data_IF_269658600123
#
_entry.id   IF_269658600123
#
_cell.length_a   1.000
_cell.length_b   1.000
_cell.length_c   1.000
_cell.angle_alpha   90.00
_cell.angle_beta   90.00
_cell.angle_gamma   90.00
#
_symmetry.space_group_name_H-M   'P 1'
#
loop_
_entity.id
_entity.type
_entity.pdbx_description
1 polymer ?
#
# COMPACT_ATOMS: atom_id res chain seq x y z
N UNK A 1 -39.94 -47.68 1.46
CA UNK A 1 -41.66 -48.17 1.10
C UNK A 1 -42.12 -46.04 0.96
N UNK A 2 -42.50 -46.00 -0.14
CA UNK A 2 -42.89 -44.28 -0.89
C UNK A 2 -43.84 -44.29 -0.01
N UNK A 3 -43.90 -42.23 -0.72
CA UNK A 3 -44.30 -41.86 -2.08
C UNK A 3 -43.71 -40.70 -2.22
N UNK A 4 -43.40 -40.40 -3.73
CA UNK A 4 -43.44 -39.58 -4.59
C UNK A 4 -44.60 -38.85 -5.01
N UNK A 5 -45.29 -37.31 -4.93
CA UNK A 5 -46.18 -36.99 -5.36
C UNK A 5 -45.86 -35.94 -6.83
N UNK A 6 -46.48 -36.54 -7.66
CA UNK A 6 -46.62 -35.94 -8.72
C UNK A 6 -47.69 -35.30 -8.98
N UNK A 7 -47.82 -34.00 -9.42
CA UNK A 7 -48.88 -33.43 -10.12
C UNK A 7 -48.83 -33.16 -11.47
N UNK A 8 -49.61 -33.09 -12.37
CA UNK A 8 -49.71 -33.25 -13.85
C UNK A 8 -51.27 -32.17 -13.83
N UNK A 9 -51.07 -30.79 -14.57
CA UNK A 9 -52.78 -30.83 -15.24
C UNK A 9 -51.98 -29.74 -16.73
N UNK A 10 -52.77 -30.72 -17.62
CA UNK A 10 -52.81 -30.25 -18.89
C UNK A 10 -53.29 -28.43 -19.25
N UNK A 11 -53.38 -27.28 -19.95
CA UNK A 11 -53.17 -27.68 -21.04
C UNK A 11 -54.63 -26.61 -22.13
N UNK A 12 -54.05 -26.39 -23.17
CA UNK A 12 -55.39 -25.70 -24.30
C UNK A 12 -55.52 -24.14 -25.07
N UNK A 13 -55.11 -24.58 -26.16
CA UNK A 13 -55.70 -23.47 -27.13
C UNK A 13 -55.58 -21.92 -26.90
N UNK A 14 -54.93 -21.18 -27.60
CA UNK A 14 -55.02 -21.18 -29.34
C UNK A 14 -55.87 -19.52 -29.53
N UNK A 15 -55.09 -18.99 -30.86
CA UNK A 15 -55.48 -17.78 -31.12
C UNK A 15 -54.72 -16.53 -32.23
N UNK A 16 -55.24 -16.43 -33.05
CA UNK A 16 -53.95 -15.79 -34.08
C UNK A 16 -54.52 -14.73 -34.56
N UNK A 17 -53.71 -13.60 -35.40
CA UNK A 17 -53.39 -12.89 -36.59
C UNK A 17 -54.57 -11.44 -36.10
N UNK A 18 -54.08 -10.02 -36.52
CA UNK A 18 -54.46 -9.40 -37.12
C UNK A 18 -53.09 -7.90 -37.49
N UNK A 19 -52.89 -7.25 -38.01
CA UNK A 19 -52.10 -6.32 -38.77
C UNK A 19 -52.09 -5.02 -38.11
N UNK A 20 -50.67 -4.35 -38.63
CA UNK A 20 -50.65 -2.83 -38.92
C UNK A 20 -51.60 -1.49 -38.66
N UNK A 21 -51.21 -0.54 -37.51
CA UNK A 21 -51.03 0.68 -37.81
C UNK A 21 -50.08 1.90 -37.44
N UNK A 22 -49.01 2.04 -38.34
CA UNK A 22 -48.34 3.73 -37.94
C UNK A 22 -48.78 4.31 -37.40
N UNK A 23 -47.99 5.05 -36.48
CA UNK A 23 -49.02 5.92 -35.76
C UNK A 23 -47.12 6.88 -35.69
N UNK A 24 -46.51 7.97 -36.22
CA UNK A 24 -45.09 8.83 -36.30
C UNK A 24 -46.03 9.61 -35.48
N UNK A 25 -45.31 10.08 -34.22
CA UNK A 25 -45.25 11.05 -33.48
C UNK A 25 -43.06 11.75 -33.14
N UNK A 26 -43.08 12.58 -34.22
CA UNK A 26 -41.65 13.15 -33.70
C UNK A 26 -42.28 13.97 -32.55
N UNK A 27 -41.45 14.38 -31.44
CA UNK A 27 -41.26 15.83 -30.65
C UNK A 27 -39.78 15.33 -30.02
N UNK A 28 -39.10 16.67 -30.32
CA UNK A 28 -38.16 17.25 -29.47
C UNK A 28 -37.63 16.49 -28.19
N UNK A 29 -36.14 16.44 -28.13
CA UNK A 29 -35.09 17.11 -26.88
C UNK A 29 -35.40 16.66 -25.67
N UNK A 30 -34.50 16.17 -25.18
CA UNK A 30 -33.28 16.12 -24.32
C UNK A 30 -32.23 15.56 -23.90
N UNK A 31 -30.93 15.92 -24.83
CA UNK A 31 -29.98 15.09 -24.37
C UNK A 31 -29.48 15.45 -22.49
N UNK A 32 -29.32 14.30 -21.98
CA UNK A 32 -29.37 13.96 -20.34
C UNK A 32 -27.87 12.98 -20.38
N UNK A 33 -26.79 13.58 -20.88
CA UNK A 33 -25.47 13.16 -20.68
C UNK A 33 -25.37 12.57 -18.94
N UNK A 34 -26.40 11.37 -18.95
CA UNK A 34 -25.39 10.06 -17.18
C UNK A 34 -24.35 9.95 -17.46
N UNK A 35 -23.30 10.83 -16.86
CA UNK A 35 -22.20 10.83 -16.67
C UNK A 35 -22.11 9.25 -15.78
N UNK A 36 -22.69 8.00 -15.56
CA UNK A 36 -22.13 6.97 -15.14
C UNK A 36 -21.21 6.73 -14.88
N UNK A 37 -20.11 7.17 -13.95
CA UNK A 37 -18.78 6.53 -13.68
C UNK A 37 -18.59 5.29 -13.97
N UNK A 38 -18.21 5.05 -15.34
CA UNK A 38 -17.75 3.83 -15.35
C UNK A 38 -16.74 3.19 -14.67
N UNK A 39 -16.71 1.91 -13.88
CA UNK A 39 -16.50 1.29 -13.22
C UNK A 39 -15.19 1.12 -14.10
N UNK A 40 -13.74 1.58 -13.53
CA UNK A 40 -12.51 1.19 -14.32
C UNK A 40 -12.23 0.06 -14.02
N UNK A 41 -12.47 -0.77 -14.83
CA UNK A 41 -11.56 -2.27 -14.39
C UNK A 41 -10.36 -1.93 -14.76
N UNK A 42 -9.38 -2.27 -13.81
CA UNK A 42 -8.03 -2.37 -14.31
C UNK A 42 -7.69 -3.23 -15.57
N UNK A 43 -7.41 -2.50 -16.65
CA UNK A 43 -7.31 -2.94 -17.86
C UNK A 43 -6.05 -4.01 -17.50
N UNK A 44 -6.46 -5.72 -17.36
CA UNK A 44 -4.97 -6.53 -17.65
C UNK A 44 -4.09 -5.91 -19.27
N UNK A 45 -3.27 -5.36 -18.54
CA UNK A 45 -2.35 -4.83 -19.48
C UNK A 45 -1.59 -3.42 -19.79
N UNK A 46 -0.95 -2.74 -17.87
CA UNK A 46 -0.27 -1.67 -18.05
C UNK A 46 1.33 -2.52 -18.92
N UNK A 47 1.34 -1.38 -20.00
CA UNK A 47 2.93 -1.58 -20.02
C UNK A 47 3.75 -1.20 -18.82
N UNK A 48 4.73 -2.35 -19.38
CA UNK A 48 5.74 -2.37 -17.76
C UNK A 48 6.50 -1.20 -18.26
N UNK A 49 6.70 -0.61 -17.33
CA UNK A 49 7.58 0.72 -17.52
C UNK A 49 9.43 0.43 -17.76
N UNK A 50 10.05 1.26 -18.41
CA UNK A 50 11.16 0.80 -19.34
C UNK A 50 12.25 1.31 -18.37
N UNK A 51 11.78 2.75 -17.80
CA UNK A 51 12.96 3.43 -16.91
C UNK A 51 12.49 3.16 -15.54
N UNK A 52 13.32 3.25 -14.68
CA UNK A 52 13.79 3.42 -12.94
C UNK A 52 12.47 3.66 -12.48
N UNK A 53 11.21 3.09 -11.76
CA UNK A 53 10.45 3.37 -11.11
C UNK A 53 9.95 2.13 -9.57
N UNK A 54 9.19 2.90 -9.22
CA UNK A 54 8.29 2.70 -8.24
C UNK A 54 6.92 2.23 -8.02
N UNK A 55 6.67 1.26 -7.47
CA UNK A 55 5.16 0.51 -7.39
C UNK A 55 4.96 0.54 -5.88
N UNK A 56 3.54 0.79 -5.44
CA UNK A 56 2.97 0.34 -4.35
C UNK A 56 2.98 -0.99 -4.48
N UNK A 57 2.72 -1.55 -3.28
CA UNK A 57 2.46 -2.80 -2.72
C UNK A 57 1.52 -3.43 -1.71
N UNK A 58 1.35 -2.47 -1.07
CA UNK A 58 0.06 -2.18 -0.50
C UNK A 58 0.14 -0.64 0.48
N UNK A 59 -0.92 -1.30 0.83
CA UNK A 59 -0.97 0.26 1.87
C UNK A 59 -1.95 0.17 3.42
N UNK A 60 -2.01 -0.81 3.79
CA UNK A 60 -2.75 -1.10 4.88
C UNK A 60 -1.50 -0.71 6.14
N UNK A 61 -2.14 -0.60 7.15
CA UNK A 61 -1.33 -0.34 8.56
C UNK A 61 -0.93 -2.31 8.80
N UNK A 62 0.18 -2.52 10.00
CA UNK A 62 0.36 -3.76 10.17
C UNK A 62 -0.26 -5.03 10.20
N UNK A 63 -1.33 -4.75 11.05
CA UNK A 63 -2.61 -5.70 11.30
C UNK A 63 -2.97 -6.44 10.21
N UNK A 64 -3.12 -5.47 9.14
CA UNK A 64 -3.75 -5.76 7.74
C UNK A 64 -5.57 -5.63 7.58
N UNK A 65 -5.99 -5.90 7.06
CA UNK A 65 -7.20 -5.94 6.81
C UNK A 65 -7.88 -6.81 5.71
N UNK A 66 -9.19 -8.23 6.65
CA UNK A 66 -9.63 -7.24 7.65
C UNK A 66 -8.52 -7.78 8.97
N UNK A 67 -8.40 -6.93 9.58
CA UNK A 67 -7.81 -7.39 10.65
C UNK A 67 -8.28 -8.17 12.14
N UNK A 68 -7.57 -9.22 12.75
CA UNK A 68 -7.77 -10.56 13.32
C UNK A 68 -8.72 -9.49 14.30
N UNK A 69 -9.89 -10.61 14.23
CA UNK A 69 -11.06 -10.36 15.15
C UNK A 69 -11.72 -9.04 15.60
N UNK A 70 -11.94 -8.33 14.41
CA UNK A 70 -12.36 -7.55 14.48
C UNK A 70 -14.06 -7.82 13.44
N UNK A 71 -15.08 -7.48 14.13
CA UNK A 71 -16.28 -8.13 13.92
C UNK A 71 -16.76 -6.61 12.95
N UNK A 72 -15.85 -5.10 13.34
CA UNK A 72 -16.95 -3.81 12.67
C UNK A 72 -17.13 -4.62 11.28
N UNK A 73 -18.41 -3.33 10.62
CA UNK A 73 -18.30 -3.20 9.14
C UNK A 73 -17.17 -3.13 8.57
N UNK A 74 -16.11 -2.04 8.79
CA UNK A 74 -14.78 -2.02 8.30
C UNK A 74 -14.59 -3.22 7.59
N UNK A 75 -14.14 -4.40 8.89
CA UNK A 75 -13.76 -5.60 7.99
C UNK A 75 -14.67 -6.47 7.52
N UNK A 76 -15.94 -6.53 8.38
CA UNK A 76 -16.82 -7.28 7.85
C UNK A 76 -16.62 -7.64 6.41
N UNK A 77 -17.32 -6.54 5.68
CA UNK A 77 -17.14 -6.38 4.17
C UNK A 77 -15.98 -7.21 3.09
N UNK A 78 -14.87 -7.36 4.30
CA UNK A 78 -13.42 -8.20 3.46
C UNK A 78 -13.35 -9.45 4.01
N UNK A 79 -14.60 -10.34 4.57
CA UNK A 79 -14.31 -11.42 5.47
C UNK A 79 -15.31 -12.74 4.52
N UNK A 80 -14.03 -13.58 4.15
CA UNK A 80 -14.12 -14.47 3.01
C UNK A 80 -13.84 -13.87 1.55
N UNK A 81 -13.43 -12.34 1.65
CA UNK A 81 -13.12 -11.58 0.32
C UNK A 81 -12.00 -11.74 0.31
N UNK A 82 -11.08 -12.33 -0.48
CA UNK A 82 -9.48 -11.96 -1.01
C UNK A 82 -9.84 -10.93 -1.35
N UNK A 83 -9.67 -9.49 -1.03
CA UNK A 83 -9.30 -8.21 -1.80
C UNK A 83 -7.21 -8.32 -1.89
N UNK A 84 -7.45 -8.93 -3.23
CA UNK A 84 -5.59 -9.08 -2.86
C UNK A 84 -5.03 -7.83 -2.70
N UNK A 85 -5.71 -6.44 -2.63
CA UNK A 85 -4.91 -5.29 -2.91
C UNK A 85 -4.75 -4.30 -1.53
N UNK A 86 -5.16 -5.63 -0.79
CA UNK A 86 -5.61 -5.10 0.82
C UNK A 86 -4.20 -5.26 1.50
N UNK A 87 -2.94 -5.54 0.89
CA UNK A 87 -2.26 -6.17 1.84
C UNK A 87 -1.16 -4.74 2.55
N UNK A 88 -0.77 -5.22 3.84
CA UNK A 88 0.45 -4.49 5.05
C UNK A 88 0.90 -3.68 3.99
N UNK A 89 1.67 -2.42 4.26
CA UNK A 89 2.19 -1.14 3.45
C UNK A 89 3.46 -1.85 2.99
N UNK A 90 3.84 -1.76 1.77
CA UNK A 90 5.46 -2.10 0.85
C UNK A 90 5.18 -1.43 -0.49
N UNK A 91 6.52 -1.38 -0.70
CA UNK A 91 6.70 -0.58 -2.05
C UNK A 91 7.79 -1.15 -2.43
N UNK A 92 7.91 -1.38 -4.01
CA UNK A 92 8.89 -2.28 -4.63
C UNK A 92 9.30 -1.05 -5.37
N UNK A 93 10.77 -1.29 -5.53
CA UNK A 93 11.89 -0.56 -6.47
C UNK A 93 12.03 -1.50 -7.77
N UNK A 94 11.75 -0.86 -8.67
CA UNK A 94 12.33 -1.42 -10.11
C UNK A 94 13.14 -1.18 -11.04
N UNK A 95 14.72 -1.47 -11.23
CA UNK A 95 15.77 -0.55 -12.21
C UNK A 95 15.77 -1.68 -12.98
N UNK A 96 15.18 -1.33 -14.25
CA UNK A 96 14.79 -2.16 -15.61
C UNK A 96 16.51 -2.17 -15.89
N UNK A 97 17.53 -1.14 -15.96
CA UNK A 97 18.49 -1.32 -16.82
C UNK A 97 19.55 -1.92 -16.30
N UNK A 98 19.67 -1.96 -14.97
CA UNK A 98 20.24 -3.05 -14.33
C UNK A 98 19.77 -4.58 -13.66
N UNK A 99 18.38 -4.67 -14.10
CA UNK A 99 17.70 -5.78 -14.12
C UNK A 99 17.93 -6.10 -12.71
N UNK A 100 17.63 -4.75 -11.57
CA UNK A 100 17.53 -5.09 -10.18
C UNK A 100 16.13 -4.44 -9.58
N UNK A 101 15.69 -5.09 -8.51
CA UNK A 101 14.38 -4.58 -7.94
C UNK A 101 14.67 -4.97 -6.13
N UNK A 102 13.90 -3.87 -5.94
CA UNK A 102 14.07 -3.94 -4.36
C UNK A 102 13.11 -3.78 -3.30
N UNK A 103 12.64 -4.45 -2.35
CA UNK A 103 11.58 -4.14 -1.62
C UNK A 103 11.88 -3.90 -0.03
N UNK A 104 10.66 -2.71 -0.56
CA UNK A 104 10.80 -1.97 1.25
C UNK A 104 9.60 -1.93 1.66
N UNK A 105 9.99 -2.95 2.91
CA UNK A 105 9.48 -3.77 3.90
C UNK A 105 8.66 -5.11 3.98
N UNK A 106 9.37 -5.98 4.32
CA UNK A 106 8.98 -7.59 4.53
C UNK A 106 7.69 -8.05 5.40
N UNK A 107 6.85 -7.52 4.86
CA UNK A 107 5.54 -7.67 5.22
C UNK A 107 5.13 -9.05 5.45
N UNK A 108 4.15 -9.46 6.29
CA UNK A 108 3.24 -10.46 7.25
C UNK A 108 2.58 -10.82 5.41
N UNK A 109 2.67 -10.27 4.58
CA UNK A 109 2.06 -10.38 2.99
C UNK A 109 2.95 -10.57 1.76
N UNK A 110 4.34 -10.79 2.40
CA UNK A 110 5.24 -10.66 2.04
C UNK A 110 5.09 -11.39 0.38
N UNK A 111 4.18 -12.71 0.10
CA UNK A 111 4.12 -14.02 -0.91
C UNK A 111 3.28 -13.55 -1.91
N UNK A 112 2.04 -12.59 -1.58
CA UNK A 112 1.49 -11.47 -2.48
C UNK A 112 1.94 -10.57 -2.92
N UNK A 113 2.51 -10.03 -2.42
CA UNK A 113 3.39 -8.41 -2.72
C UNK A 113 4.46 -8.79 -3.71
N UNK A 114 5.12 -10.34 -3.89
CA UNK A 114 6.18 -10.44 -4.63
C UNK A 114 5.60 -11.13 -5.53
N UNK A 115 4.10 -11.53 -5.80
CA UNK A 115 3.17 -11.89 -7.00
C UNK A 115 3.22 -11.06 -7.90
N UNK A 116 2.50 -9.58 -6.89
CA UNK A 116 2.38 -7.98 -7.35
C UNK A 116 3.33 -7.45 -8.22
N UNK A 117 4.65 -7.76 -7.36
CA UNK A 117 5.94 -6.86 -8.26
C UNK A 117 6.42 -7.50 -9.37
N UNK A 118 6.34 -8.91 -9.46
CA UNK A 118 6.84 -10.10 -10.80
C UNK A 118 5.92 -9.68 -11.99
N UNK A 119 4.50 -9.22 -11.79
CA UNK A 119 3.67 -7.78 -12.48
C UNK A 119 4.76 -6.88 -13.59
N UNK A 120 5.49 -6.44 -12.96
CA UNK A 120 6.26 -5.54 -13.39
C UNK A 120 7.69 -5.06 -13.25
N UNK A 121 7.93 -6.66 -14.17
CA UNK A 121 9.21 -7.19 -14.31
C UNK A 121 9.26 -7.97 -15.01
N UNK A 122 9.96 -7.40 -16.11
CA UNK A 122 10.41 -7.92 -17.44
C UNK A 122 11.27 -8.85 -18.01
N UNK A 123 12.32 -8.91 -17.02
CA UNK A 123 13.46 -9.79 -17.03
C UNK A 123 13.35 -10.85 -16.85
N UNK A 124 14.24 -12.14 -16.70
CA UNK A 124 13.68 -12.97 -16.95
C UNK A 124 14.30 -13.88 -15.35
N UNK A 125 13.46 -15.00 -14.59
CA UNK A 125 13.97 -15.69 -13.17
C UNK A 125 13.77 -14.79 -12.39
N UNK A 126 12.29 -13.38 -12.11
CA UNK A 126 12.14 -12.69 -11.00
C UNK A 126 11.62 -13.97 -9.98
N UNK A 127 12.04 -13.85 -8.98
CA UNK A 127 11.07 -14.67 -7.49
C UNK A 127 11.48 -14.11 -6.39
N UNK A 128 12.79 -13.08 -5.93
CA UNK A 128 12.89 -12.60 -5.17
C UNK A 128 13.51 -11.46 -5.49
N UNK A 129 13.63 -10.00 -4.79
CA UNK A 129 14.19 -9.19 -4.72
C UNK A 129 15.77 -8.64 -4.43
N UNK A 130 16.47 -8.45 -5.23
CA UNK A 130 17.90 -8.02 -4.91
C UNK A 130 18.46 -7.68 -3.43
N UNK A 131 17.44 -6.88 -2.86
CA UNK A 131 17.41 -6.60 -1.56
C UNK A 131 16.09 -5.88 -1.11
N UNK A 132 16.02 -6.06 0.32
CA UNK A 132 15.29 -5.89 1.32
C UNK A 132 15.62 -4.49 2.00
N UNK A 133 14.61 -3.30 2.34
CA UNK A 133 14.97 -2.49 3.03
C UNK A 133 13.73 -2.25 4.02
N UNK A 134 14.16 -2.01 5.34
CA UNK A 134 13.78 -2.11 6.60
C UNK A 134 13.24 -1.13 6.97
N UNK A 135 11.60 -0.27 7.64
CA UNK A 135 11.79 1.01 8.68
C UNK A 135 12.03 0.68 9.84
N UNK A 136 11.93 -0.28 10.56
CA UNK A 136 11.22 -0.52 11.84
C UNK A 136 10.78 -1.40 12.07
N UNK A 137 11.15 -2.49 13.34
CA UNK A 137 10.32 -3.32 14.49
C UNK A 137 9.51 -4.06 14.54
N UNK A 138 8.16 -3.43 14.32
CA UNK A 138 6.82 -3.59 14.13
C UNK A 138 6.39 -4.76 13.21
N UNK A 139 5.67 -5.53 13.22
CA UNK A 139 5.17 -7.17 13.01
C UNK A 139 4.62 -6.79 11.40
N UNK A 140 4.23 -5.61 11.24
CA UNK A 140 3.76 -5.52 9.88
C UNK A 140 5.03 -5.44 8.86
N UNK A 141 6.07 -4.88 9.40
CA UNK A 141 7.30 -4.59 8.37
C UNK A 141 8.38 -5.49 8.42
N UNK A 142 8.74 -6.55 9.15
CA UNK A 142 9.70 -7.31 8.91
C UNK A 142 9.35 -9.33 9.00
N UNK A 143 8.30 -9.10 9.35
CA UNK A 143 7.64 -10.80 9.23
C UNK A 143 7.81 -11.64 8.52
N UNK A 144 7.57 -10.49 7.06
CA UNK A 144 7.92 -11.53 5.94
C UNK A 144 9.11 -12.24 5.74
N UNK A 145 10.16 -11.49 6.15
CA UNK A 145 11.55 -12.30 6.29
C UNK A 145 11.76 -13.84 6.74
N UNK A 146 10.67 -14.28 7.56
CA UNK A 146 10.69 -15.83 8.18
C UNK A 146 10.28 -16.53 6.93
N UNK A 147 9.46 -15.89 5.72
CA UNK A 147 9.66 -16.73 4.49
C UNK A 147 10.86 -16.67 3.60
N UNK A 148 12.29 -16.41 4.31
CA UNK A 148 13.16 -16.62 3.38
C UNK A 148 14.19 -18.11 3.85
N UNK A 149 13.49 -18.27 5.38
CA UNK A 149 14.28 -19.50 6.09
C UNK A 149 13.81 -20.72 5.65
N UNK A 150 14.58 -21.92 5.98
CA UNK A 150 14.51 -23.64 5.97
C UNK A 150 13.17 -23.84 5.56
N UNK A 151 12.30 -23.69 6.35
CA UNK A 151 10.64 -24.22 6.43
C UNK A 151 10.22 -23.41 5.17
N UNK A 152 10.70 -22.15 4.20
CA UNK A 152 10.17 -21.96 3.52
C UNK A 152 11.07 -21.99 2.09
N UNK A 153 11.24 -20.80 1.79
CA UNK A 153 11.98 -20.54 0.63
C UNK A 153 13.37 -21.17 0.79
N UNK A 154 13.85 -20.93 1.91
CA UNK A 154 15.41 -21.43 1.86
C UNK A 154 16.27 -20.74 1.11
N UNK A 155 16.30 -18.90 0.77
CA UNK A 155 16.91 -18.06 0.08
C UNK A 155 18.74 -18.48 0.35
N UNK A 156 19.06 -17.86 -0.41
CA UNK A 156 20.60 -17.53 -0.65
C UNK A 156 21.13 -15.99 -0.25
N UNK A 157 21.32 -15.68 0.33
CA UNK A 157 21.98 -14.50 1.14
C UNK A 157 21.71 -12.85 0.73
N UNK A 158 20.32 -13.24 0.96
CA UNK A 158 19.34 -12.05 0.50
C UNK A 158 19.59 -10.48 0.96
N UNK A 159 20.20 -9.81 0.53
CA UNK A 159 21.01 -8.03 1.40
C UNK A 159 19.50 -7.70 2.24
N UNK A 160 19.66 -7.39 3.35
CA UNK A 160 18.29 -6.95 3.72
C UNK A 160 19.13 -5.57 5.27
N UNK A 161 18.82 -4.08 4.58
CA UNK A 161 19.17 -3.08 4.90
C UNK A 161 18.23 -2.79 6.20
N UNK A 162 19.08 -1.96 7.32
CA UNK A 162 18.33 -1.92 7.77
C UNK A 162 19.51 -1.27 8.98
N UNK A 163 18.66 -0.48 10.00
CA UNK A 163 19.64 0.59 10.95
C UNK A 163 19.94 -0.16 12.17
N UNK A 164 21.20 0.42 12.74
CA UNK A 164 21.81 -0.72 13.51
C UNK A 164 21.13 -1.51 14.77
N UNK A 165 20.40 -0.70 15.67
CA UNK A 165 19.70 -1.56 16.55
C UNK A 165 18.66 -2.57 15.55
N UNK A 166 17.36 -2.22 14.80
CA UNK A 166 17.43 -3.85 13.82
C UNK A 166 18.30 -4.73 13.52
N UNK A 167 19.51 -4.04 13.11
CA UNK A 167 20.31 -5.46 12.74
C UNK A 167 20.63 -5.61 13.60
N UNK A 168 21.05 -5.66 15.04
CA UNK A 168 21.40 -6.12 16.16
C UNK A 168 19.91 -7.11 16.60
N UNK A 169 19.06 -6.63 16.68
CA UNK A 169 17.45 -7.25 16.78
C UNK A 169 17.64 -8.93 15.73
N UNK A 170 17.62 -8.36 14.48
CA UNK A 170 17.56 -9.40 13.64
C UNK A 170 18.68 -10.60 13.68
N UNK A 171 19.44 -10.17 13.79
CA UNK A 171 21.14 -10.89 14.64
C UNK A 171 20.65 -11.67 15.83
N UNK A 172 20.33 -11.37 16.40
CA UNK A 172 20.05 -11.63 18.65
C UNK A 172 18.69 -12.21 18.96
N UNK A 173 17.59 -11.90 18.21
CA UNK A 173 16.07 -12.96 18.38
C UNK A 173 15.75 -13.65 17.31
N UNK A 174 15.37 -14.78 17.70
CA UNK A 174 14.55 -15.60 16.90
C UNK A 174 13.28 -15.41 16.29
N UNK A 175 12.59 -15.70 15.25
CA UNK A 175 13.87 -16.97 14.54
C UNK A 175 14.39 -15.78 13.35
N UNK A 176 14.88 -15.07 13.64
CA UNK A 176 15.46 -14.22 12.48
C UNK A 176 16.95 -14.41 12.49
N UNK A 177 17.65 -14.74 13.94
CA UNK A 177 19.09 -15.18 13.91
C UNK A 177 19.02 -16.44 13.00
N UNK A 178 18.03 -17.05 12.92
CA UNK A 178 18.84 -17.87 12.13
C UNK A 178 18.84 -17.78 10.64
N UNK A 179 17.80 -16.80 9.77
CA UNK A 179 18.18 -16.54 8.60
C UNK A 179 19.54 -15.97 8.17
N UNK A 180 20.14 -15.07 9.72
CA UNK A 180 21.56 -14.41 9.82
C UNK A 180 23.04 -15.60 9.47
N UNK A 181 22.23 -16.55 10.80
CA UNK A 181 23.84 -17.83 10.84
C UNK A 181 23.46 -18.69 10.16
N UNK A 182 22.25 -19.08 8.88
CA UNK A 182 22.53 -19.83 8.41
C UNK A 182 22.49 -19.32 6.55
N UNK A 183 22.69 -17.91 6.79
CA UNK A 183 23.50 -16.91 5.20
C UNK A 183 21.74 -17.22 4.49
N UNK A 184 20.92 -17.44 4.98
CA UNK A 184 19.37 -17.27 4.21
C UNK A 184 19.34 -15.74 3.85
N UNK A 185 19.79 -14.61 4.85
CA UNK A 185 20.14 -13.42 4.84
C UNK A 185 21.20 -12.76 4.66
N UNK A 186 21.93 -11.55 4.62
CA UNK A 186 22.60 -10.83 4.77
C UNK A 186 22.55 -9.18 5.32
N UNK A 187 22.64 -9.39 6.46
CA UNK A 187 22.60 -7.91 7.14
C UNK A 187 23.30 -6.79 6.48
N UNK A 188 23.09 -5.49 6.02
CA UNK A 188 23.70 -4.59 5.73
C UNK A 188 22.92 -3.12 6.08
N UNK A 189 24.21 -2.96 7.15
CA UNK A 189 23.08 -1.47 8.10
C UNK A 189 23.94 -0.11 7.79
N UNK A 190 22.80 0.44 7.84
CA UNK A 190 22.19 1.60 7.85
C UNK A 190 22.81 2.64 8.42
N UNK A 191 22.69 3.94 8.10
CA UNK A 191 23.39 5.20 8.82
C UNK A 191 22.52 6.28 8.53
N UNK A 192 22.04 6.76 10.01
CA UNK A 192 20.59 7.91 9.66
C UNK A 192 21.81 9.32 8.88
N UNK A 193 20.83 9.82 7.81
CA UNK A 193 21.15 11.17 6.66
C UNK A 193 22.93 10.62 5.89
N UNK A 194 23.04 9.03 5.98
CA UNK A 194 24.20 8.59 4.88
C UNK A 194 22.90 7.99 3.95
N UNK A 195 23.60 8.14 2.45
CA UNK A 195 23.70 7.28 1.61
C UNK A 195 24.29 6.09 1.30
N UNK A 196 22.90 5.18 1.63
CA UNK A 196 23.16 3.52 0.70
C UNK A 196 23.03 3.28 -0.66
N UNK A 197 23.82 3.23 -1.69
CA UNK A 197 23.45 2.81 -2.81
C UNK A 197 22.99 1.60 -2.88
N UNK A 198 22.18 1.53 -3.55
CA UNK A 198 21.50 0.41 -4.05
C UNK A 198 22.06 -0.17 -5.56
N UNK A 199 21.88 0.43 -6.34
CA UNK A 199 22.25 0.49 -8.01
C UNK A 199 22.97 1.91 -8.62
N UNK A 200 22.96 2.07 -9.96
CA UNK A 200 23.68 3.10 -10.01
C UNK A 200 22.91 4.45 -10.16
N UNK A 201 21.94 3.71 -10.33
CA UNK A 201 20.08 4.69 -10.67
C UNK A 201 19.57 4.58 -9.24
N UNK A 202 19.68 3.74 -8.08
CA UNK A 202 18.70 4.01 -7.34
C UNK A 202 20.13 4.43 -5.36
N UNK A 203 19.73 4.96 -4.67
CA UNK A 203 19.85 5.61 -3.50
C UNK A 203 19.06 5.59 -2.50
N UNK A 204 19.01 5.07 -0.85
CA UNK A 204 18.16 5.35 0.11
C UNK A 204 19.04 6.07 1.34
N UNK A 205 18.58 7.33 1.42
CA UNK A 205 19.35 7.69 2.69
C UNK A 205 18.00 7.58 3.63
N UNK A 206 18.01 7.20 4.96
CA UNK A 206 17.14 6.92 5.95
C UNK A 206 17.17 8.26 6.72
N UNK A 207 16.00 8.56 7.50
CA UNK A 207 15.69 9.76 8.50
C UNK A 207 15.12 8.83 9.63
N UNK A 208 16.54 9.48 10.73
CA UNK A 208 15.61 8.85 11.75
C UNK A 208 13.94 9.57 12.37
N UNK A 209 12.97 8.74 12.69
CA UNK A 209 11.59 9.58 12.99
C UNK A 209 10.92 9.27 14.33
N UNK A 210 10.48 9.57 14.93
CA UNK A 210 9.66 9.70 16.54
C UNK A 210 8.97 8.96 15.90
N UNK A 211 9.19 7.35 16.83
CA UNK A 211 7.96 6.56 17.11
C UNK A 211 8.78 5.58 18.59
N UNK A 212 7.38 5.00 18.36
CA UNK A 212 7.75 3.99 19.70
C UNK A 212 8.79 2.94 19.44
N UNK A 213 10.01 3.20 19.67
CA UNK A 213 11.41 2.88 19.56
C UNK A 213 11.17 1.22 20.52
N UNK A 214 10.76 0.77 20.35
CA UNK A 214 10.40 -0.66 21.30
C UNK A 214 11.94 -1.92 21.17
N UNK A 215 12.24 -1.98 19.92
CA UNK A 215 12.87 -3.20 19.66
C UNK A 215 13.56 -2.63 18.46
N UNK A 216 13.60 -1.53 18.41
CA UNK A 216 14.84 -1.13 16.57
C UNK A 216 14.26 0.37 16.77
N UNK A 217 15.43 1.62 15.99
CA UNK A 217 14.87 2.80 15.40
C UNK A 217 13.87 2.29 14.35
N UNK A 218 12.76 3.93 14.57
CA UNK A 218 12.13 4.04 13.57
C UNK A 218 12.86 4.59 12.59
N UNK A 219 12.82 4.47 10.93
CA UNK A 219 13.40 5.63 9.71
C UNK A 219 12.02 5.43 8.75
N UNK A 220 12.25 6.82 8.59
CA UNK A 220 11.73 6.70 7.00
C UNK A 220 12.95 7.34 5.88
N UNK A 221 12.35 6.48 4.63
CA UNK A 221 13.77 6.94 3.68
C UNK A 221 13.54 7.81 2.83
N UNK A 222 14.42 8.92 2.15
CA UNK A 222 14.55 9.63 0.81
C UNK A 222 15.18 8.39 -0.45
N UNK A 223 14.09 8.08 -1.40
CA UNK A 223 14.58 7.32 -2.19
C UNK A 223 14.71 8.47 -3.29
N UNK A 224 16.26 8.58 -3.93
CA UNK A 224 16.62 9.27 -5.10
C UNK A 224 16.90 7.88 -6.52
N UNK A 225 16.06 8.23 -7.35
CA UNK A 225 15.81 7.57 -8.82
C UNK A 225 16.61 8.90 -9.56
N UNK A 226 16.72 8.34 -10.65
CA UNK A 226 17.36 9.31 -11.65
C UNK A 226 17.20 10.65 -11.80
N UNK A 227 15.90 10.95 -11.55
CA UNK A 227 15.05 12.34 -12.14
C UNK A 227 14.09 12.92 -11.11
N UNK A 228 14.02 11.66 -10.32
CA UNK A 228 12.59 12.17 -8.89
C UNK A 228 13.35 11.37 -8.02
N UNK A 229 12.70 12.37 -6.77
CA UNK A 229 12.88 11.28 -5.03
C UNK A 229 11.60 11.02 -4.46
N UNK A 230 11.61 10.17 -3.94
CA UNK A 230 10.71 9.52 -2.98
C UNK A 230 10.17 10.24 -1.67
N UNK A 231 9.36 10.42 -0.59
CA UNK A 231 10.25 10.11 0.78
C UNK A 231 9.35 9.18 1.40
N UNK A 232 9.78 7.96 1.87
CA UNK A 232 8.39 7.06 2.20
C UNK A 232 8.79 7.53 3.81
N UNK A 233 7.66 7.82 4.48
CA UNK A 233 7.38 7.37 6.15
C UNK A 233 6.57 6.87 6.50
N UNK A 234 6.27 5.76 6.26
CA UNK A 234 5.10 4.87 6.65
C UNK A 234 4.02 5.24 8.20
N UNK A 235 5.73 5.04 9.17
CA UNK A 235 4.56 5.12 10.37
C UNK A 235 5.89 6.30 10.97
N UNK A 236 4.73 7.20 11.58
CA UNK A 236 5.64 8.51 12.93
C UNK A 236 4.72 8.46 13.61
N UNK A 237 4.92 9.03 14.38
CA UNK A 237 4.27 9.76 16.20
C UNK A 237 3.98 10.91 16.01
N UNK A 238 4.57 11.91 15.76
CA UNK A 238 3.62 13.18 15.27
C UNK A 238 4.85 14.13 14.87
N UNK A 239 4.07 14.80 14.09
CA UNK A 239 5.44 16.05 13.06
C UNK A 239 5.54 16.86 14.08
N UNK A 240 5.11 17.06 15.39
CA UNK A 240 5.49 18.17 16.35
C UNK A 240 6.70 17.67 16.96
N UNK A 241 6.79 16.11 17.27
CA UNK A 241 8.17 15.64 18.04
C UNK A 241 9.22 15.35 17.23
N UNK A 242 9.36 15.41 15.96
CA UNK A 242 10.09 15.69 14.97
C UNK A 242 10.68 16.47 14.79
N UNK A 243 12.44 16.63 15.02
CA UNK A 243 13.12 17.81 14.34
C UNK A 243 13.81 18.12 13.12
N UNK A 244 13.12 17.22 12.03
CA UNK A 244 12.99 17.79 10.81
C UNK A 244 11.23 18.51 10.51
N UNK A 245 11.67 19.46 9.81
CA UNK A 245 10.75 19.87 8.98
C UNK A 245 9.99 19.25 7.97
N UNK A 246 8.99 18.17 7.91
CA UNK A 246 8.33 17.72 7.39
C UNK A 246 7.61 18.55 5.85
N UNK A 247 7.33 19.84 6.28
CA UNK A 247 6.76 20.50 5.52
C UNK A 247 7.89 20.93 4.01
N UNK A 248 9.15 21.21 4.94
CA UNK A 248 10.30 20.96 3.88
C UNK A 248 10.65 20.28 3.14
N UNK A 249 10.74 18.84 3.61
CA UNK A 249 10.92 17.39 2.92
C UNK A 249 9.92 17.73 2.35
N UNK A 250 8.46 17.58 2.01
CA UNK A 250 7.94 17.57 0.82
C UNK A 250 8.20 18.42 -0.31
N UNK A 251 8.27 19.73 0.29
CA UNK A 251 8.90 20.29 -0.89
C UNK A 251 10.44 20.01 -1.52
N UNK A 252 11.44 18.96 -1.03
CA UNK A 252 12.47 18.51 -1.37
C UNK A 252 12.48 17.11 -2.18
N UNK A 253 11.12 16.73 -2.84
CA UNK A 253 10.99 15.27 -3.28
C UNK A 253 9.84 15.86 -4.10
N UNK A 254 9.47 14.75 -5.18
CA UNK A 254 8.57 14.74 -6.10
C UNK A 254 7.34 13.57 -5.26
N UNK A 255 7.31 12.93 -4.38
CA UNK A 255 6.60 12.25 -4.08
C UNK A 255 6.88 11.96 -2.74
N UNK A 256 5.73 11.96 -1.94
CA UNK A 256 5.97 11.99 -0.23
C UNK A 256 4.59 11.31 0.76
N UNK A 257 4.87 9.51 0.73
CA UNK A 257 4.30 8.64 1.29
C UNK A 257 4.28 8.55 2.09
N UNK A 258 3.45 9.42 3.04
CA UNK A 258 3.04 9.67 4.57
C UNK A 258 2.10 9.11 5.55
N UNK A 259 2.29 8.60 6.99
CA UNK A 259 1.50 8.14 7.51
C UNK A 259 0.37 8.87 7.35
N UNK A 260 -0.83 7.89 7.25
CA UNK A 260 -2.17 7.79 7.39
C UNK A 260 -3.20 6.93 8.56
N UNK A 261 -2.19 6.56 9.60
CA UNK A 261 -2.84 5.55 10.17
C UNK A 261 -4.22 5.67 10.54
N UNK A 262 -4.51 7.23 11.18
CA UNK A 262 -6.23 7.12 11.15
C UNK A 262 -6.37 8.84 10.44
N UNK A 263 -7.67 8.74 10.28
CA UNK A 263 -8.08 9.78 9.59
C UNK A 263 -8.33 11.41 10.20
N UNK A 264 -8.87 10.52 11.62
CA UNK A 264 -9.37 11.58 12.55
C UNK A 264 -10.00 10.75 13.85
N UNK A 265 -10.34 11.74 15.19
CA UNK A 265 -10.17 11.37 16.76
C UNK A 265 -11.45 10.46 16.34
N UNK A 266 -12.64 10.54 15.63
CA UNK A 266 -13.39 9.86 15.78
C UNK A 266 -13.60 8.29 15.16
N UNK A 267 -12.26 7.89 14.64
CA UNK A 267 -11.78 6.97 13.90
C UNK A 267 -11.61 5.49 15.53
N UNK A 268 -11.02 6.62 16.45
CA UNK A 268 -10.49 6.02 17.26
C UNK A 268 -11.83 5.19 18.47
N UNK A 269 -12.88 5.72 18.16
CA UNK A 269 -13.70 4.94 19.30
C UNK A 269 -13.16 4.79 21.12
N UNK A 270 -13.07 5.94 21.57
CA UNK A 270 -12.48 5.99 23.14
C UNK A 270 -11.33 5.29 23.33
N UNK A 271 -10.52 5.28 22.50
CA UNK A 271 -9.28 4.90 23.37
C UNK A 271 -8.55 6.56 23.34
N UNK A 272 -7.51 6.03 25.10
CA UNK A 272 -6.62 7.60 25.09
C UNK A 272 -5.87 8.25 24.16
N UNK A 273 -5.77 9.36 23.18
CA UNK A 273 -5.75 10.03 22.46
C UNK A 273 -3.92 9.99 22.50
N UNK A 274 -3.39 9.94 24.10
CA UNK A 274 -1.86 9.69 24.12
C UNK A 274 -1.52 8.46 24.25
N UNK A 275 -2.53 7.45 24.04
CA UNK A 275 -1.96 6.24 23.45
C UNK A 275 -1.68 5.70 22.12
N UNK A 276 -2.17 6.71 21.16
CA UNK A 276 -2.15 6.73 19.70
C UNK A 276 -1.37 7.78 19.27
N UNK A 277 -0.12 7.73 19.15
CA UNK A 277 0.77 8.69 18.70
C UNK A 277 1.06 8.67 17.35
N UNK A 278 -0.32 9.03 16.35
CA UNK A 278 -0.33 9.14 15.49
C UNK A 278 -0.35 10.41 14.67
N UNK A 279 -0.12 11.29 13.72
CA UNK A 279 -0.55 12.18 13.16
C UNK A 279 -2.11 11.85 12.21
N UNK A 280 -2.95 12.48 12.88
CA UNK A 280 -4.73 12.34 12.19
C UNK A 280 -4.22 12.86 10.50
N UNK A 281 -4.83 12.63 9.42
CA UNK A 281 -5.02 12.80 7.89
C UNK A 281 -5.03 14.46 8.46
N UNK A 282 -5.88 14.44 9.09
CA UNK A 282 -6.84 16.08 9.25
C UNK A 282 -5.22 16.91 9.67
N UNK A 283 -4.65 16.72 10.49
CA UNK A 283 -3.79 17.53 11.02
C UNK A 283 -2.60 17.37 10.34
N UNK A 284 -2.37 16.71 9.11
CA UNK A 284 -1.34 16.30 8.30
C UNK A 284 -2.11 17.34 7.32
N UNK A 285 -3.02 17.33 6.80
CA UNK A 285 -3.47 18.44 5.61
C UNK A 285 -3.60 19.91 6.25
N UNK A 286 -3.96 19.80 7.47
CA UNK A 286 -3.97 21.27 8.41
C UNK A 286 -2.45 21.80 7.93
N UNK A 287 -1.21 20.96 8.31
CA UNK A 287 0.16 20.97 8.43
C UNK A 287 0.46 21.78 7.06
N UNK A 288 0.11 21.16 6.04
CA UNK A 288 0.29 21.46 4.83
C UNK A 288 -0.25 22.67 3.98
N UNK A 289 -1.98 23.12 4.80
CA UNK A 289 -2.16 23.45 4.55
C UNK A 289 -1.84 25.22 3.17
N UNK A 290 -0.83 25.74 4.21
CA UNK A 290 -0.46 26.69 3.10
C UNK A 290 0.24 26.18 2.14
N UNK A 291 0.66 25.10 1.64
CA UNK A 291 1.71 24.65 0.33
C UNK A 291 0.97 24.82 -0.52
N UNK A 292 1.49 25.48 -1.93
CA UNK A 292 0.76 25.71 -2.98
C UNK A 292 0.14 23.95 -3.61
N UNK A 293 -0.78 24.36 -4.62
CA UNK A 293 -1.65 22.97 -5.33
C UNK A 293 -0.74 21.97 -5.28
N UNK A 294 0.39 22.14 -6.25
CA UNK A 294 1.66 21.54 -6.81
C UNK A 294 2.61 20.94 -5.28
N UNK A 295 2.55 21.13 -4.89
CA UNK A 295 3.66 20.74 -3.59
C UNK A 295 2.59 19.31 -3.04
N UNK A 296 1.18 20.14 -2.69
CA UNK A 296 -0.07 19.50 -1.83
C UNK A 296 -0.07 17.69 -2.41
N UNK A 297 -0.17 17.82 -4.18
CA UNK A 297 -0.38 16.55 -5.04
C UNK A 297 0.14 16.30 -4.90
N UNK A 298 2.00 15.89 -4.55
CA UNK A 298 2.87 15.28 -3.97
C UNK A 298 2.69 14.66 -3.09
N UNK A 299 1.37 14.50 -2.76
CA UNK A 299 1.70 14.14 -0.69
C UNK A 299 0.54 13.03 -1.01
N UNK A 300 1.09 11.80 -0.97
CA UNK A 300 -0.01 10.32 -0.96
C UNK A 300 0.21 9.64 0.30
N UNK A 301 -0.89 9.73 1.07
CA UNK A 301 -1.40 9.36 2.15
C UNK A 301 -1.57 7.43 1.94
N UNK A 302 -0.81 7.00 2.65
CA UNK A 302 -0.78 5.34 3.37
C UNK A 302 -0.52 4.87 4.60
N UNK A 303 -0.76 3.28 4.36
CA UNK A 303 -0.16 3.03 6.08
C UNK A 303 -1.67 2.89 6.82
N UNK A 304 -2.69 2.98 5.90
CA UNK A 304 -4.29 2.87 6.17
C UNK A 304 -4.43 2.14 7.40
N UNK A 305 -4.93 1.89 8.73
CA UNK A 305 -5.66 1.15 9.62
C UNK A 305 -6.73 0.79 9.21
N UNK A 306 -7.58 -0.31 9.37
CA UNK A 306 -8.68 -1.09 9.28
C UNK A 306 -9.93 -0.24 9.34
N UNK A 307 -9.85 0.69 10.38
CA UNK A 307 -11.02 1.37 10.01
C UNK A 307 -11.05 2.84 9.33
N UNK A 308 -9.76 3.06 8.59
CA UNK A 308 -9.94 4.56 8.20
C UNK A 308 -10.52 4.34 6.89
N UNK A 309 -11.26 5.71 6.74
CA UNK A 309 -12.55 5.91 5.90
C UNK A 309 -11.63 6.10 4.77
N UNK A 310 -10.42 6.05 4.66
CA UNK A 310 -9.77 6.48 3.35
C UNK A 310 -9.53 5.26 2.13
N UNK A 311 -10.03 4.01 3.26
CA UNK A 311 -9.93 2.36 2.59
C UNK A 311 -10.77 2.62 1.52
N UNK A 312 -12.07 3.42 1.52
CA UNK A 312 -13.23 3.25 1.12
C UNK A 312 -13.35 4.47 0.13
N UNK A 313 -13.37 4.24 -1.07
CA UNK A 313 -13.29 5.26 -1.99
C UNK A 313 -14.82 6.14 -2.37
N UNK A 314 -15.61 5.39 -1.69
CA UNK A 314 -17.16 6.14 -1.86
C UNK A 314 -17.45 7.34 -0.90
N UNK A 315 -16.53 7.21 0.23
CA UNK A 315 -16.61 8.00 1.86
C UNK A 315 -16.38 9.14 1.25
N UNK A 316 -17.04 10.08 1.93
CA UNK A 316 -16.69 11.47 2.70
C UNK A 316 -15.15 12.14 2.77
N UNK A 317 -14.93 11.16 3.40
CA UNK A 317 -13.43 11.32 3.79
C UNK A 317 -12.45 11.31 3.09
N UNK A 318 -12.72 10.33 1.85
CA UNK A 318 -11.52 10.32 1.10
C UNK A 318 -11.87 11.32 -0.40
N UNK A 319 -12.89 11.63 -0.64
CA UNK A 319 -13.56 12.70 -1.24
C UNK A 319 -12.65 14.05 -0.74
N UNK A 320 -12.80 14.31 0.33
CA UNK A 320 -12.42 16.06 1.08
C UNK A 320 -10.74 15.50 0.37
N UNK A 321 -10.07 14.67 1.00
CA UNK A 321 -8.44 14.35 0.66
C UNK A 321 -8.18 15.08 -0.76
N UNK A 322 -9.08 14.41 -1.63
CA UNK A 322 -8.78 14.70 -3.06
C UNK A 322 -9.23 16.30 -3.47
N UNK A 323 -10.23 16.45 -2.59
CA UNK A 323 -10.56 18.20 -2.87
C UNK A 323 -9.59 19.17 -2.24
N UNK A 324 -8.88 18.79 -1.08
CA UNK A 324 -8.05 19.29 -0.56
C UNK A 324 -6.86 19.22 -0.88
N UNK A 325 -6.52 19.01 -2.53
CA UNK A 325 -5.00 18.63 -3.34
C UNK A 325 -4.31 17.52 -2.66
N UNK A 326 -4.25 16.55 -2.05
CA UNK A 326 -3.62 15.61 -2.03
C UNK A 326 -4.31 14.37 -2.42
N UNK A 327 -3.43 13.23 -2.48
CA UNK A 327 -3.44 11.85 -3.02
C UNK A 327 -3.80 10.51 -1.79
N UNK A 328 -4.27 9.58 -2.19
CA UNK A 328 -4.27 8.54 -1.58
C UNK A 328 -3.33 7.58 -1.87
N UNK A 329 -2.80 6.83 -1.65
CA UNK A 329 -1.75 5.80 -2.28
C UNK A 329 -2.69 4.45 -2.50
N UNK A 330 -2.31 3.79 -3.43
CA UNK A 330 -3.30 2.61 -3.99
C UNK A 330 -2.45 1.62 -4.57
N UNK A 331 -2.64 0.21 -4.09
CA UNK A 331 -2.06 -1.24 -4.60
C UNK A 331 -1.57 -0.73 -6.38
N UNK A 332 -0.56 -1.05 -6.85
CA UNK A 332 -0.75 -0.90 -7.99
C UNK A 332 -0.20 0.42 -8.70
N UNK A 333 -0.50 1.75 -8.30
CA UNK A 333 0.01 2.40 -8.27
C UNK A 333 1.87 2.37 -8.57
N UNK A 334 1.86 3.00 -10.18
CA UNK A 334 3.67 3.08 -10.73
C UNK A 334 4.07 4.31 -10.44
N UNK A 335 5.06 5.10 -10.27
CA UNK A 335 6.24 6.39 -10.07
C UNK A 335 7.26 6.06 -11.11
N UNK A 336 7.41 7.02 -12.07
CA UNK A 336 8.76 7.26 -12.38
C UNK A 336 10.18 7.58 -11.49
N UNK A 337 10.86 6.86 -11.62
CA UNK A 337 11.76 7.57 -10.47
C UNK A 337 13.22 8.72 -11.13
#
# INVERSE_FOLDING_TARGET
MLPQVHIRLSGFLSGSIRRFCLITFAALSLYSCGNNPQKVNPSVGAEIPEATFLVVLGTVQDAGLPQLGCRKACCKKYEGVKDPDKNVVALGLVDPAEQKSFLIEATPDIKRQLEIMKKYISYADFFLPDGILLTHAHIGHYTGLMQLGREAYNSGKVPVYAMPKMTAFLGGNGPWDQLVSLGNISLKPLQHQSEAKLTDQLTVTPLLVPHRDEYSETVGFIISGPNKKALFIPDIDKWQQWEMDIVQLVQQVDYAFLDATFYDENEINNRDMSEIPHPFVVESMDRFGDLPEKEKAKVYFIHFNHTNPLLDATSPAYQKVLDEGYQIAETHQTFPM
#
